data_IF_256459806156
#
_entry.id   IF_256459806156
#
_cell.length_a   1.000
_cell.length_b   1.000
_cell.length_c   1.000
_cell.angle_alpha   90.00
_cell.angle_beta   90.00
_cell.angle_gamma   90.00
#
_symmetry.space_group_name_H-M   'P 1'
#
loop_
_entity.id
_entity.type
_entity.pdbx_description
1 polymer ?
#
# COMPACT_ATOMS: atom_id res chain seq x y z
N UNK A 1 -31.75 -54.21 -13.03
CA UNK A 1 -31.81 -53.91 -11.50
C UNK A 1 -30.57 -53.37 -10.75
N UNK A 2 -30.72 -52.24 -9.59
CA UNK A 2 -32.31 -51.69 -9.09
C UNK A 2 -32.20 -50.64 -9.50
N UNK A 3 -33.66 -50.45 -9.25
CA UNK A 3 -34.40 -48.99 -9.42
C UNK A 3 -35.00 -48.57 -8.06
N UNK A 4 -35.29 -47.46 -7.82
CA UNK A 4 -36.19 -46.21 -6.78
C UNK A 4 -35.13 -45.13 -6.78
N UNK A 5 -35.54 -44.42 -7.52
CA UNK A 5 -36.55 -43.68 -7.50
C UNK A 5 -37.01 -42.56 -5.95
N UNK A 6 -36.03 -41.66 -6.11
CA UNK A 6 -36.61 -40.50 -5.50
C UNK A 6 -35.88 -39.04 -5.69
N UNK A 7 -35.60 -38.34 -7.17
CA UNK A 7 -35.76 -37.29 -7.23
C UNK A 7 -35.50 -36.43 -6.17
N UNK A 8 -34.79 -36.04 -5.46
CA UNK A 8 -34.45 -34.63 -4.81
C UNK A 8 -33.23 -34.30 -5.25
N UNK A 9 -33.02 -33.60 -6.03
CA UNK A 9 -31.87 -32.60 -6.73
C UNK A 9 -31.93 -31.95 -4.77
N UNK A 10 -31.16 -32.22 -4.51
CA UNK A 10 -30.50 -31.71 -2.79
C UNK A 10 -29.53 -30.60 -3.73
N UNK A 11 -30.54 -29.34 -4.32
CA UNK A 11 -29.94 -27.67 -4.21
C UNK A 11 -28.83 -27.56 -3.19
N UNK A 12 -27.87 -27.64 -3.44
CA UNK A 12 -26.96 -26.95 -2.41
C UNK A 12 -26.63 -25.59 -2.28
N UNK A 13 -27.26 -25.68 -1.08
CA UNK A 13 -27.42 -23.83 -0.61
C UNK A 13 -25.86 -23.61 -0.95
N UNK A 14 -26.02 -22.52 -1.66
CA UNK A 14 -24.88 -21.35 -1.31
C UNK A 14 -24.60 -21.47 -0.42
N UNK A 15 -23.43 -21.50 0.09
CA UNK A 15 -22.66 -21.51 1.32
C UNK A 15 -22.60 -20.32 1.25
N UNK A 16 -23.47 -19.74 2.10
CA UNK A 16 -23.79 -18.31 2.49
C UNK A 16 -22.43 -18.11 3.51
N UNK A 17 -21.15 -17.36 2.85
CA UNK A 17 -19.71 -17.20 3.04
C UNK A 17 -19.76 -16.26 3.88
N UNK A 18 -19.78 -16.15 4.77
CA UNK A 18 -19.92 -15.50 6.10
C UNK A 18 -18.74 -14.32 6.03
N UNK A 19 -19.19 -12.94 5.44
CA UNK A 19 -18.09 -12.02 5.16
C UNK A 19 -17.92 -11.67 6.13
N UNK A 20 -16.62 -12.36 7.14
CA UNK A 20 -16.44 -11.73 8.29
C UNK A 20 -15.67 -9.79 8.30
N UNK A 21 -16.92 -9.63 9.27
CA UNK A 21 -16.22 -7.64 8.97
C UNK A 21 -14.94 -7.19 8.69
N UNK A 22 -14.86 -6.61 8.55
CA UNK A 22 -13.45 -5.57 7.83
C UNK A 22 -13.30 -4.65 9.17
N UNK A 23 -12.10 -4.51 9.72
CA UNK A 23 -11.60 -3.85 10.56
C UNK A 23 -10.05 -2.54 9.91
N UNK A 24 -10.57 -1.97 10.55
CA UNK A 24 -9.26 -0.85 10.27
C UNK A 24 -8.60 -0.40 11.66
N UNK A 25 -7.30 -0.51 11.57
CA UNK A 25 -6.26 -0.08 12.04
C UNK A 25 -4.40 0.05 11.80
N UNK A 26 -3.65 1.02 11.80
CA UNK A 26 -3.00 1.82 12.03
C UNK A 26 -1.49 0.25 12.04
N UNK A 27 -1.22 0.35 10.87
CA UNK A 27 0.01 -0.78 10.21
C UNK A 27 1.55 -0.82 11.58
N UNK A 28 1.49 -1.74 11.51
CA UNK A 28 2.68 -2.55 12.78
C UNK A 28 3.71 -1.97 11.80
N UNK A 29 4.95 -1.72 12.57
CA UNK A 29 6.39 -1.19 12.10
C UNK A 29 7.39 -2.25 11.36
N UNK A 30 6.64 -3.92 11.69
CA UNK A 30 6.71 -4.95 11.04
C UNK A 30 6.23 -5.13 9.70
N UNK A 31 5.45 -4.97 9.42
CA UNK A 31 4.32 -5.39 8.54
C UNK A 31 4.55 -5.10 7.10
N UNK A 32 5.86 -3.91 6.61
CA UNK A 32 6.62 -3.46 5.42
C UNK A 32 6.23 -4.83 4.40
N UNK A 33 6.53 -5.89 5.26
CA UNK A 33 6.83 -7.00 4.04
C UNK A 33 5.59 -7.32 3.44
N UNK A 34 4.31 -8.09 4.43
CA UNK A 34 2.87 -8.30 4.10
C UNK A 34 2.34 -6.98 3.64
N UNK A 35 2.93 -5.80 3.49
CA UNK A 35 2.49 -4.65 3.02
C UNK A 35 2.70 -4.75 1.16
N UNK A 36 4.16 -5.00 1.12
CA UNK A 36 4.74 -5.21 0.04
C UNK A 36 3.99 -6.08 -0.53
N UNK A 37 4.36 -7.34 0.13
CA UNK A 37 3.27 -8.79 -0.71
C UNK A 37 2.34 -8.45 -1.21
N UNK A 38 1.17 -7.61 -0.30
CA UNK A 38 -0.35 -7.44 -1.05
C UNK A 38 -0.33 -6.52 -2.28
N UNK A 39 0.44 -5.54 -2.34
CA UNK A 39 1.20 -4.75 -3.28
C UNK A 39 1.34 -4.95 -4.21
N UNK A 40 2.81 -5.73 -4.68
CA UNK A 40 3.13 -6.57 -5.22
C UNK A 40 2.07 -7.51 -6.11
N UNK A 41 1.90 -8.41 -5.45
CA UNK A 41 0.15 -9.28 -5.93
C UNK A 41 -1.03 -9.06 -6.86
N UNK A 42 -1.25 -7.57 -6.25
CA UNK A 42 -2.12 -6.57 -6.93
C UNK A 42 -1.91 -6.02 -8.24
N UNK A 43 -0.41 -5.40 -8.24
CA UNK A 43 -0.09 -4.70 -9.36
C UNK A 43 0.21 -5.50 -10.55
N UNK A 44 0.34 -6.73 -9.97
CA UNK A 44 1.18 -7.54 -11.04
C UNK A 44 1.81 -7.58 -12.58
N UNK A 45 0.03 -7.32 -12.88
CA UNK A 45 -0.73 -7.67 -13.97
C UNK A 45 -0.95 -6.31 -14.15
N UNK A 46 -0.51 -4.71 -13.89
CA UNK A 46 -0.96 -4.06 -14.65
C UNK A 46 -0.30 -3.21 -15.78
N UNK A 47 -0.92 -2.52 -16.76
CA UNK A 47 -0.04 -2.01 -17.86
C UNK A 47 1.26 -0.79 -17.09
N UNK A 48 1.23 -0.46 -15.73
CA UNK A 48 2.29 0.28 -15.33
C UNK A 48 2.86 -0.78 -14.94
N UNK A 49 3.00 -2.01 -14.86
CA UNK A 49 3.69 -2.79 -14.24
C UNK A 49 4.79 -3.65 -15.53
N UNK A 50 4.01 -3.92 -16.29
CA UNK A 50 4.46 -4.26 -17.33
C UNK A 50 5.34 -3.45 -18.26
N UNK A 51 5.50 -2.05 -17.93
CA UNK A 51 6.35 -1.04 -18.89
C UNK A 51 7.38 -0.83 -17.54
N UNK A 52 7.41 -0.63 -16.44
CA UNK A 52 8.46 -0.56 -15.33
C UNK A 52 8.96 -1.79 -14.99
N UNK A 53 8.86 -2.95 -14.95
CA UNK A 53 9.00 -3.97 -14.27
C UNK A 53 8.86 -5.15 -15.66
N UNK A 54 9.00 -5.66 -16.61
CA UNK A 54 8.88 -6.76 -17.63
C UNK A 54 9.94 -7.79 -17.67
N UNK A 55 10.18 -7.60 -16.61
CA UNK A 55 11.10 -8.69 -16.36
C UNK A 55 10.79 -9.47 -15.13
N UNK A 56 9.67 -9.44 -14.31
CA UNK A 56 8.91 -9.42 -12.88
C UNK A 56 9.08 -11.23 -12.90
N UNK A 57 8.44 -11.76 -13.87
CA UNK A 57 8.42 -13.37 -14.23
C UNK A 57 9.61 -13.96 -13.98
N UNK A 58 10.67 -13.26 -15.00
CA UNK A 58 11.55 -13.76 -14.85
C UNK A 58 12.52 -14.14 -13.53
N UNK A 59 12.49 -12.53 -12.80
CA UNK A 59 13.19 -12.38 -11.44
C UNK A 59 11.91 -11.95 -10.25
N UNK A 60 11.31 -12.57 -10.07
CA UNK A 60 10.33 -12.64 -9.11
C UNK A 60 10.15 -11.96 -7.82
N UNK A 61 11.74 -12.85 -7.44
CA UNK A 61 12.09 -12.31 -5.95
C UNK A 61 12.56 -10.48 -5.79
N UNK A 62 13.27 -10.10 -6.97
CA UNK A 62 13.65 -8.62 -6.94
C UNK A 62 12.45 -8.07 -7.44
N UNK A 63 11.37 -8.46 -8.06
CA UNK A 63 9.87 -7.48 -8.01
C UNK A 63 9.43 -7.52 -6.98
N UNK A 64 9.23 -8.58 -5.80
CA UNK A 64 8.69 -8.73 -4.52
C UNK A 64 9.58 -7.66 -3.62
N UNK A 65 10.75 -7.95 -3.65
CA UNK A 65 11.44 -7.03 -2.35
C UNK A 65 11.39 -5.42 -2.23
N UNK A 66 11.17 -5.33 -4.03
CA UNK A 66 11.43 -3.97 -4.37
C UNK A 66 9.76 -2.98 -3.38
N UNK A 67 9.05 -3.85 -3.51
CA UNK A 67 7.68 -3.45 -2.80
C UNK A 67 7.49 -3.59 -1.36
N UNK A 68 8.35 -4.52 -0.82
CA UNK A 68 8.92 -4.55 0.50
C UNK A 68 9.55 -3.49 0.89
N UNK A 69 10.45 -3.25 0.34
CA UNK A 69 11.75 -2.07 1.02
C UNK A 69 10.63 -0.98 0.56
N UNK A 70 10.21 -0.63 -0.05
CA UNK A 70 9.27 0.78 -0.58
C UNK A 70 8.65 0.51 0.54
N UNK A 71 7.28 -0.41 0.91
CA UNK A 71 6.47 -0.61 1.97
C UNK A 71 7.28 -0.22 3.54
N UNK A 72 7.99 -0.64 3.95
CA UNK A 72 9.19 -0.37 4.83
C UNK A 72 9.79 0.58 5.03
N UNK A 73 9.91 1.14 4.12
CA UNK A 73 10.38 2.93 4.40
C UNK A 73 9.60 3.80 4.60
N UNK A 74 8.12 3.41 4.20
CA UNK A 74 7.39 4.25 4.23
C UNK A 74 6.92 4.25 5.63
N UNK A 75 6.72 2.92 6.26
CA UNK A 75 6.37 3.07 7.91
C UNK A 75 7.32 3.62 8.47
N UNK A 76 8.91 3.77 8.44
CA UNK A 76 9.90 4.10 9.07
C UNK A 76 9.89 5.81 8.83
N UNK A 77 9.22 6.09 7.98
CA UNK A 77 9.27 7.61 7.60
C UNK A 77 8.07 8.18 8.09
N UNK A 78 8.80 9.57 8.82
CA UNK A 78 7.54 10.06 10.29
C UNK A 78 5.91 10.96 9.84
N UNK A 79 6.42 10.88 8.20
CA UNK A 79 5.28 11.71 7.73
C UNK A 79 4.24 11.49 7.44
N UNK A 80 4.82 9.55 7.00
CA UNK A 80 3.41 8.50 6.23
C UNK A 80 2.84 7.95 7.41
N UNK A 81 1.38 7.65 7.54
CA UNK A 81 0.36 7.19 8.37
C UNK A 81 -0.45 6.44 7.28
N UNK A 82 0.02 4.63 7.67
CA UNK A 82 -0.35 3.59 7.21
C UNK A 82 -1.28 2.63 8.15
N UNK A 83 -2.23 2.54 7.34
CA UNK A 83 -3.53 1.54 8.03
C UNK A 83 -2.98 0.42 7.15
N UNK A 84 -4.22 -0.75 7.88
CA UNK A 84 -4.30 -1.64 7.01
C UNK A 84 -5.94 -1.98 7.55
N UNK A 85 -6.58 -2.77 6.75
CA UNK A 85 -7.90 -3.41 6.65
C UNK A 85 -7.64 -5.24 6.98
N UNK A 86 -8.07 -5.83 7.79
CA UNK A 86 -7.90 -6.82 8.32
C UNK A 86 -9.39 -7.56 8.40
N UNK A 87 -9.53 -8.98 8.37
CA UNK A 87 -11.05 -9.54 8.71
C UNK A 87 -10.60 -9.40 9.95
N UNK A 88 -12.23 -9.77 10.57
CA UNK A 88 -12.16 -9.33 12.14
C UNK A 88 -12.01 -11.01 12.85
N UNK A 89 -12.04 -11.90 11.97
CA UNK A 89 -12.00 -13.03 12.34
C UNK A 89 -9.98 -13.91 12.27
N UNK A 90 -9.33 -12.48 11.84
CA UNK A 90 -7.91 -12.66 11.97
C UNK A 90 -7.15 -11.12 11.77
N UNK A 91 -7.32 -10.53 12.95
CA UNK A 91 -6.72 -8.86 12.86
C UNK A 91 -5.38 -8.98 12.73
N UNK A 92 -4.46 -9.77 13.10
CA UNK A 92 -3.49 -9.96 12.29
C UNK A 92 -3.10 -9.69 11.25
N UNK A 93 -3.97 -10.41 10.38
CA UNK A 93 -3.34 -10.30 9.33
C UNK A 93 -4.17 -9.82 7.56
N UNK A 94 -2.98 -8.88 7.48
CA UNK A 94 -3.68 -7.66 6.60
C UNK A 94 -3.81 -7.75 5.13
N UNK A 95 -5.38 -8.03 4.59
CA UNK A 95 -5.73 -8.22 3.60
C UNK A 95 -5.68 -6.96 2.49
N UNK A 96 -5.29 -5.90 2.97
CA UNK A 96 -5.19 -4.62 2.22
C UNK A 96 -5.00 -3.58 2.69
N UNK A 97 -4.50 -2.19 2.38
CA UNK A 97 -4.02 -1.16 3.22
C UNK A 97 -3.52 0.08 2.47
N UNK A 98 -3.62 1.26 2.97
CA UNK A 98 -3.53 2.59 2.44
C UNK A 98 -2.21 3.57 3.24
N UNK A 99 -1.85 4.37 2.62
CA UNK A 99 -0.66 4.73 2.68
C UNK A 99 -0.42 6.31 2.96
N UNK A 100 -0.45 7.19 3.31
CA UNK A 100 -0.67 8.84 3.54
C UNK A 100 0.53 9.47 3.89
N UNK A 101 0.50 10.22 3.42
CA UNK A 101 1.65 11.21 3.56
C UNK A 101 1.36 12.29 3.83
N UNK A 102 1.52 13.06 5.11
CA UNK A 102 1.43 13.97 5.35
C UNK A 102 2.34 15.50 5.08
N UNK A 103 1.48 16.18 4.18
CA UNK A 103 2.50 17.19 3.06
C UNK A 103 2.24 18.67 3.69
N UNK A 104 3.28 19.67 3.40
CA UNK A 104 2.88 21.09 4.17
C UNK A 104 3.49 21.44 5.56
N UNK A 105 3.44 22.66 6.04
CA UNK A 105 4.10 22.94 7.12
C UNK A 105 3.24 23.66 7.93
N UNK A 106 2.13 23.25 7.63
CA UNK A 106 0.70 24.09 8.89
C UNK A 106 0.90 23.66 10.12
N UNK A 107 0.04 23.99 10.70
CA UNK A 107 0.15 23.39 12.60
C UNK A 107 -0.14 22.06 12.64
N UNK A 108 -1.25 21.45 11.58
CA UNK A 108 -1.66 19.81 11.35
C UNK A 108 -0.46 18.82 10.71
N UNK A 109 0.82 19.69 10.09
CA UNK A 109 1.77 18.71 9.15
C UNK A 109 2.97 18.75 10.58
N UNK A 110 3.05 19.47 10.75
CA UNK A 110 4.07 19.73 12.40
C UNK A 110 3.61 19.45 13.54
N UNK A 111 1.80 18.90 13.89
CA UNK A 111 1.39 18.32 14.95
C UNK A 111 2.00 16.69 14.47
N UNK A 112 1.39 16.41 13.53
CA UNK A 112 1.81 15.22 12.84
C UNK A 112 3.46 14.66 13.07
N UNK A 113 4.24 15.27 12.44
CA UNK A 113 5.52 15.28 12.63
C UNK A 113 6.25 15.14 13.97
N UNK A 114 5.42 16.26 15.03
CA UNK A 114 5.78 15.82 16.25
C UNK A 114 5.29 14.62 16.86
N UNK A 115 3.80 13.94 16.72
CA UNK A 115 3.25 13.04 17.66
C UNK A 115 4.01 11.10 16.91
N UNK A 116 4.77 11.34 15.82
CA UNK A 116 5.47 10.38 15.19
C UNK A 116 7.07 10.51 15.32
N UNK A 117 7.71 11.69 15.81
CA UNK A 117 9.31 12.15 15.63
C UNK A 117 9.90 11.04 16.66
N UNK A 118 10.66 9.91 16.44
CA UNK A 118 11.15 9.35 17.60
C UNK A 118 12.29 9.32 16.67
N UNK A 119 13.70 9.26 18.16
CA UNK A 119 15.23 9.20 17.47
C UNK A 119 15.11 8.09 16.94
N UNK A 120 14.60 6.66 17.87
CA UNK A 120 14.30 4.89 16.86
C UNK A 120 13.80 4.86 15.92
N UNK A 121 13.03 5.88 15.54
CA UNK A 121 12.34 5.84 13.81
C UNK A 121 13.13 6.24 12.82
N UNK A 122 13.91 7.33 13.34
CA UNK A 122 15.00 7.96 12.64
C UNK A 122 16.27 7.63 12.46
N UNK A 123 16.45 6.33 13.47
CA UNK A 123 17.70 5.62 13.21
C UNK A 123 17.31 4.46 12.16
N UNK A 124 15.96 3.50 12.23
CA UNK A 124 15.24 2.58 11.64
C UNK A 124 15.34 3.08 10.38
N UNK A 125 15.06 4.59 9.73
CA UNK A 125 14.81 4.99 8.61
C UNK A 125 16.12 4.88 8.09
N UNK A 126 17.11 5.35 9.36
CA UNK A 126 18.57 5.84 8.26
C UNK A 126 19.34 4.26 7.80
N UNK A 127 19.33 3.40 9.38
CA UNK A 127 19.81 2.08 8.92
C UNK A 127 19.30 1.42 7.63
N UNK A 128 17.61 1.24 7.49
CA UNK A 128 17.17 0.68 6.96
C UNK A 128 17.51 1.16 5.10
N UNK A 129 17.76 2.85 4.81
CA UNK A 129 18.26 3.42 3.63
C UNK A 129 19.59 2.53 3.66
N UNK A 130 20.15 2.74 4.30
CA UNK A 130 21.32 1.94 3.99
C UNK A 130 21.78 0.64 3.61
N UNK A 131 20.87 -0.24 4.14
CA UNK A 131 20.53 -1.60 3.98
C UNK A 131 20.02 -1.80 2.18
N UNK A 132 19.21 -0.87 2.23
CA UNK A 132 18.34 -1.16 0.66
C UNK A 132 19.40 -0.52 -0.55
N UNK A 133 20.13 0.58 0.01
CA UNK A 133 21.82 0.83 -0.79
C UNK A 133 22.02 -0.24 -1.23
N UNK A 134 22.84 -0.60 -0.03
CA UNK A 134 24.00 -1.88 -0.03
C UNK A 134 22.99 -2.74 -1.39
N UNK A 135 21.79 -3.18 -1.26
CA UNK A 135 21.00 -4.06 -2.03
C UNK A 135 21.48 -3.71 -3.12
N UNK A 136 20.82 -2.58 -3.28
CA UNK A 136 20.85 -1.74 -5.02
C UNK A 136 22.15 -1.86 -5.39
N UNK A 137 23.47 -1.80 -4.78
CA UNK A 137 24.44 -1.75 -5.38
C UNK A 137 25.00 -2.97 -5.40
N UNK A 138 24.76 -4.40 -4.97
CA UNK A 138 25.24 -5.31 -4.98
C UNK A 138 24.33 -6.28 -5.77
N UNK A 139 23.14 -6.06 -5.18
CA UNK A 139 22.27 -7.09 -5.91
C UNK A 139 21.61 -6.55 -7.31
N UNK A 140 20.98 -5.05 -7.03
CA UNK A 140 20.21 -4.59 -8.09
C UNK A 140 18.95 -5.05 -8.28
N UNK A 141 18.16 -4.28 -8.98
CA UNK A 141 16.70 -4.96 -9.17
C UNK A 141 16.56 -5.24 -10.85
N UNK A 142 16.81 -6.35 -11.04
CA UNK A 142 16.54 -6.92 -12.51
C UNK A 142 15.54 -7.14 -13.00
N UNK A 143 14.37 -7.12 -11.98
CA UNK A 143 13.03 -6.85 -12.43
C UNK A 143 12.57 -5.70 -13.48
N UNK A 144 13.28 -4.87 -13.17
CA UNK A 144 12.63 -3.38 -13.77
C UNK A 144 13.65 -3.43 -15.33
N UNK A 145 12.72 -2.08 -16.15
CA UNK A 145 13.44 -1.64 -16.98
C UNK A 145 14.01 -0.25 -16.19
N UNK A 146 15.33 0.00 -16.33
CA UNK A 146 15.99 1.38 -15.88
C UNK A 146 15.50 2.78 -16.63
N UNK A 147 15.04 2.56 -18.17
CA UNK A 147 15.18 3.87 -18.87
C UNK A 147 13.59 3.63 -18.47
N UNK A 148 12.51 3.29 -18.48
CA UNK A 148 11.18 3.10 -18.47
C UNK A 148 10.92 3.53 -16.88
N UNK A 149 11.65 3.10 -15.64
CA UNK A 149 11.83 3.64 -14.33
C UNK A 149 11.75 5.07 -14.34
N UNK A 150 13.39 5.92 -15.24
CA UNK A 150 13.57 7.03 -14.98
C UNK A 150 12.56 8.05 -15.72
N UNK A 151 11.75 7.32 -16.87
CA UNK A 151 11.24 8.61 -17.76
C UNK A 151 9.54 8.17 -16.76
N UNK A 152 9.20 7.23 -15.90
CA UNK A 152 8.01 7.39 -14.86
C UNK A 152 8.20 8.48 -14.26
N UNK A 153 9.80 8.75 -13.22
CA UNK A 153 10.36 9.14 -12.45
C UNK A 153 10.27 10.64 -12.85
N UNK A 154 10.48 10.97 -14.18
CA UNK A 154 10.81 12.32 -14.93
C UNK A 154 8.71 12.67 -15.55
N UNK A 155 7.95 12.07 -15.74
CA UNK A 155 6.55 12.32 -15.30
C UNK A 155 5.70 12.70 -14.41
N UNK A 156 6.67 11.63 -13.21
CA UNK A 156 5.82 12.49 -12.19
C UNK A 156 6.79 13.75 -11.57
N UNK A 157 7.71 13.84 -11.85
CA UNK A 157 8.25 15.54 -11.57
C UNK A 157 7.35 16.48 -12.14
N UNK A 158 7.16 16.12 -13.33
CA UNK A 158 6.43 17.21 -14.58
C UNK A 158 4.65 17.38 -13.70
N UNK A 159 4.13 16.00 -13.41
CA UNK A 159 2.86 16.14 -12.73
C UNK A 159 2.70 16.83 -11.84
N UNK A 160 4.13 16.64 -10.63
CA UNK A 160 4.00 17.32 -9.56
C UNK A 160 4.11 18.88 -9.14
N UNK A 161 4.65 19.57 -10.36
CA UNK A 161 5.30 20.39 -10.97
C UNK A 161 3.84 21.17 -10.90
N UNK A 162 3.33 20.55 -11.97
CA UNK A 162 1.73 21.32 -12.78
C UNK A 162 0.66 20.90 -12.02
N UNK A 163 0.56 19.95 -11.25
CA UNK A 163 -0.99 19.95 -10.68
C UNK A 163 -0.87 20.16 -8.83
N UNK A 164 0.93 20.13 -8.47
CA UNK A 164 0.48 20.35 -6.83
C UNK A 164 1.12 21.58 -6.44
N UNK A 165 2.98 21.36 -7.18
CA UNK A 165 3.64 23.06 -6.31
C UNK A 165 3.33 24.38 -7.37
N UNK A 166 2.71 24.11 -8.29
CA UNK A 166 2.17 25.74 -8.97
C UNK A 166 0.93 25.68 -8.57
N UNK A 167 0.23 25.25 -7.22
CA UNK A 167 -1.01 25.38 -7.09
C UNK A 167 -0.98 25.40 -5.64
N UNK A 168 -0.67 26.86 -4.80
CA UNK A 168 -0.66 27.27 -3.30
C UNK A 168 -1.26 26.49 -2.56
N UNK A 169 -2.83 26.68 -2.60
CA UNK A 169 -3.76 26.09 -1.81
C UNK A 169 -3.56 24.17 -1.60
N UNK A 170 -2.95 23.79 -2.77
CA UNK A 170 -2.51 22.33 -2.19
C UNK A 170 -1.40 21.65 -1.92
N UNK A 171 -0.77 22.60 -1.26
CA UNK A 171 0.81 22.96 -0.42
C UNK A 171 0.41 21.91 0.90
N UNK A 172 -0.79 22.44 1.23
CA UNK A 172 -0.71 21.63 2.70
C UNK A 172 -1.76 20.40 2.25
N UNK A 173 -1.69 19.37 2.72
CA UNK A 173 -2.52 18.62 2.14
C UNK A 173 -2.25 16.93 2.94
N UNK A 174 -3.10 15.78 3.22
CA UNK A 174 -3.13 14.87 3.21
C UNK A 174 -2.85 13.86 1.67
N UNK A 175 -1.39 13.10 0.82
CA UNK A 175 -1.45 12.76 -0.05
C UNK A 175 -1.65 11.19 0.20
N UNK A 176 -2.25 10.74 -0.88
CA UNK A 176 -2.82 8.95 -0.82
C UNK A 176 -1.67 8.64 -1.66
N UNK A 177 -0.41 8.13 -0.92
CA UNK A 177 0.42 7.71 -1.62
C UNK A 177 0.43 6.31 -2.36
N UNK A 178 -0.66 5.81 -1.70
CA UNK A 178 -0.78 4.12 -2.25
C UNK A 178 -2.34 3.85 -1.47
N UNK A 179 -3.27 3.17 -2.08
CA UNK A 179 -4.00 2.68 -1.92
C UNK A 179 -4.52 1.35 -2.55
N UNK A 180 -4.32 -0.19 -1.75
CA UNK A 180 -4.41 -1.02 -2.17
C UNK A 180 -5.37 -2.35 -1.56
N UNK A 181 -6.04 -3.16 -2.17
CA UNK A 181 -6.91 -4.38 -1.33
C UNK A 181 -6.54 -5.59 -2.16
N UNK A 182 -6.21 -6.21 -1.67
CA UNK A 182 -5.90 -7.92 -2.14
C UNK A 182 -7.22 -8.58 -3.07
N UNK A 183 -6.83 -8.62 -4.37
CA UNK A 183 -7.69 -9.19 -5.35
C UNK A 183 -9.02 -10.03 -4.74
N UNK A 184 -8.86 -10.95 -4.28
CA UNK A 184 -9.74 -11.60 -3.27
C UNK A 184 -10.86 -10.87 -2.23
N UNK A 185 -10.61 -9.46 -1.73
CA UNK A 185 -10.84 -8.68 -1.14
C UNK A 185 -11.68 -7.85 -1.69
N UNK A 186 -11.91 -7.35 -2.73
CA UNK A 186 -11.75 -6.04 -3.68
C UNK A 186 -13.83 -6.16 -4.27
N UNK A 187 -14.28 -5.17 -4.05
CA UNK A 187 -15.74 -5.19 -4.29
C UNK A 187 -16.37 -5.14 -2.88
N UNK A 188 -15.86 -5.66 -1.56
CA UNK A 188 -16.18 -5.46 -0.58
C UNK A 188 -16.12 -4.25 0.69
N UNK A 189 -16.01 -2.97 -0.06
CA UNK A 189 -15.70 -2.03 0.28
C UNK A 189 -14.39 -1.75 1.04
N UNK A 190 -13.82 -2.20 0.88
CA UNK A 190 -12.64 -2.42 1.56
C UNK A 190 -11.75 -1.03 1.63
N UNK A 191 -11.66 -0.43 0.05
CA UNK A 191 -10.96 0.91 -0.05
C UNK A 191 -11.55 1.71 0.65
N UNK A 192 -13.11 1.86 0.37
CA UNK A 192 -13.30 2.80 0.62
C UNK A 192 -13.20 3.09 2.71
N UNK A 193 -13.49 1.77 3.57
CA UNK A 193 -13.04 1.93 4.83
C UNK A 193 -11.36 2.63 4.70
N UNK A 194 -10.56 2.41 4.03
CA UNK A 194 -9.36 2.79 4.06
C UNK A 194 -9.11 4.53 4.25
N UNK A 195 -10.12 4.79 2.83
CA UNK A 195 -9.77 6.00 2.36
C UNK A 195 -10.83 7.21 3.70
N UNK A 196 -11.65 6.71 4.33
CA UNK A 196 -12.45 7.36 5.42
C UNK A 196 -11.34 7.67 6.77
N UNK A 197 -10.27 7.05 6.43
CA UNK A 197 -9.54 7.15 7.72
C UNK A 197 -8.67 8.66 7.64
N UNK A 198 -8.00 9.00 6.52
CA UNK A 198 -7.21 10.00 5.76
C UNK A 198 -8.51 11.19 5.48
N UNK A 199 -9.49 11.20 4.87
CA UNK A 199 -10.60 11.71 4.68
C UNK A 199 -10.81 12.70 6.17
N UNK A 200 -11.18 11.77 7.13
CA UNK A 200 -11.82 12.55 8.82
C UNK A 200 -10.92 13.66 8.49
N UNK A 201 -9.81 12.67 9.05
CA UNK A 201 -8.44 13.46 9.52
C UNK A 201 -7.94 15.12 8.93
N UNK A 202 -8.10 14.74 7.00
CA UNK A 202 -8.12 16.03 6.71
C UNK A 202 -9.02 16.95 6.72
N UNK A 203 -10.60 16.37 6.39
CA UNK A 203 -11.74 17.58 7.11
C UNK A 203 -11.47 17.94 8.58
N UNK A 204 -11.24 17.33 9.58
CA UNK A 204 -10.45 18.00 11.19
C UNK A 204 -9.63 18.59 11.07
N UNK A 205 -8.67 19.12 10.04
CA UNK A 205 -7.24 20.02 9.53
C UNK A 205 -7.77 20.89 8.81
N UNK A 206 -8.96 21.31 8.18
CA UNK A 206 -8.96 21.94 7.06
C UNK A 206 -8.47 21.88 5.64
N UNK A 207 -7.87 20.76 5.47
CA UNK A 207 -7.09 20.54 3.80
C UNK A 207 -7.31 19.84 3.18
#
# INVERSE_FOLDING_TARGET
>A
MSLTINGKTTKAEPSSTSTSPIIIRQARLWEGYRIGEIASKTYYDTPLIHFLAPYREKYPADYIRTFNERSQARLFNPRFLTFVACEASNPSYAIGYAAFLRLGDDEGAKKHLASRKSLWLWALSWLFWAYCKVLQLTVGDKSADPKAVAEFRSLIASDDEKYWNSVPERKNRWHAGSVVVGKEFQGRGVGKLLMAEVIRRAESEDV
#
